data_IF_763534688869
#
_entry.id   IF_763534688869
#
_cell.length_a   1.000
_cell.length_b   1.000
_cell.length_c   1.000
_cell.angle_alpha   90.00
_cell.angle_beta   90.00
_cell.angle_gamma   90.00
#
_symmetry.space_group_name_H-M   'P 1'
#
loop_
_entity.id
_entity.type
_entity.pdbx_description
1 polymer ?
#
# COMPACT_ATOMS: atom_id res chain seq x y z
N UNK A 1 6.60 -8.80 2.37
CA UNK A 1 5.86 -7.82 1.91
C UNK A 1 5.09 -7.30 0.58
N UNK A 2 6.16 -7.97 -0.17
CA UNK A 2 5.57 -7.86 -1.78
C UNK A 2 4.25 -8.90 -2.11
N UNK A 3 4.38 -9.43 -1.35
CA UNK A 3 3.37 -10.87 -1.60
C UNK A 3 2.28 -10.78 -1.50
N UNK A 4 2.25 -9.72 -0.23
CA UNK A 4 1.08 -9.24 0.76
C UNK A 4 0.19 -7.42 -0.33
N UNK A 5 1.17 -7.06 -0.57
CA UNK A 5 0.69 -6.18 -1.42
C UNK A 5 0.38 -6.83 -3.47
N UNK A 6 0.67 -7.22 -3.47
CA UNK A 6 0.14 -8.11 -5.07
C UNK A 6 -1.12 -8.63 -4.54
N UNK A 7 -1.10 -9.72 -3.42
CA UNK A 7 -2.49 -10.32 -3.29
C UNK A 7 -3.63 -9.11 -2.81
N UNK A 8 -3.60 -7.71 -2.19
CA UNK A 8 -4.11 -6.92 -2.18
C UNK A 8 -4.82 -6.11 -3.37
N UNK A 9 -3.88 -5.98 -4.00
CA UNK A 9 -4.22 -5.10 -5.35
C UNK A 9 -4.83 -6.10 -6.43
N UNK A 10 -4.61 -7.35 -6.41
CA UNK A 10 -5.37 -8.67 -7.48
C UNK A 10 -6.37 -9.48 -6.82
N UNK A 11 -6.25 -9.54 -5.57
CA UNK A 11 -7.12 -10.44 -4.71
C UNK A 11 -7.95 -9.80 -3.57
N UNK A 12 -8.39 -8.87 -3.49
CA UNK A 12 -7.94 -7.83 -2.11
C UNK A 12 -9.96 -8.36 -1.21
N UNK A 13 -10.89 -9.25 -2.55
CA UNK A 13 -11.50 -10.01 -1.53
C UNK A 13 -11.27 -11.30 -0.92
N UNK A 14 -9.98 -12.08 -1.04
CA UNK A 14 -9.62 -12.65 -0.58
C UNK A 14 -8.29 -12.56 0.77
N UNK A 15 -8.61 -11.94 1.22
CA UNK A 15 -7.42 -11.05 2.40
C UNK A 15 -8.26 -11.63 3.49
N UNK A 16 -6.99 -11.79 4.74
CA UNK A 16 -7.50 -12.58 5.43
C UNK A 16 -6.24 -12.13 6.81
N UNK A 17 -6.57 -12.35 7.94
CA UNK A 17 -5.95 -12.61 9.06
C UNK A 17 -4.34 -12.73 8.74
N UNK A 18 -4.64 -14.21 8.17
CA UNK A 18 -3.31 -14.67 7.81
C UNK A 18 -2.05 -13.95 7.34
N UNK A 19 -2.93 -13.19 6.01
CA UNK A 19 -1.53 -12.71 4.98
C UNK A 19 -1.11 -11.41 6.05
N UNK A 20 -1.38 -10.86 7.08
CA UNK A 20 -0.82 -10.05 8.37
C UNK A 20 0.25 -10.96 8.91
N UNK A 21 -0.62 -12.33 9.59
CA UNK A 21 0.25 -12.80 10.50
C UNK A 21 1.32 -13.30 9.55
N UNK A 22 1.60 -13.54 8.48
CA UNK A 22 2.60 -14.25 7.75
C UNK A 22 4.00 -12.70 7.42
N UNK A 23 3.11 -11.38 7.50
CA UNK A 23 3.95 -10.57 7.81
C UNK A 23 4.62 -10.15 8.82
N UNK A 24 3.89 -10.73 10.29
CA UNK A 24 4.68 -10.37 11.50
C UNK A 24 5.59 -11.40 11.85
N UNK A 25 5.09 -12.65 10.89
CA UNK A 25 6.45 -13.69 11.05
C UNK A 25 7.27 -13.65 10.34
N UNK A 26 7.54 -12.51 9.89
CA UNK A 26 8.94 -11.91 8.90
C UNK A 26 9.72 -10.83 9.73
N UNK A 27 9.02 -10.46 10.67
CA UNK A 27 9.66 -9.36 12.17
C UNK A 27 8.94 -8.02 11.66
N UNK A 28 7.95 -7.80 10.84
CA UNK A 28 7.14 -6.48 11.06
C UNK A 28 6.39 -6.22 11.97
N UNK A 29 6.04 -5.07 12.52
CA UNK A 29 5.04 -4.54 13.70
C UNK A 29 3.93 -3.75 12.89
N UNK A 30 3.15 -4.13 13.84
CA UNK A 30 1.73 -3.22 13.64
C UNK A 30 1.61 -1.80 12.87
N UNK A 31 2.26 -0.96 13.24
CA UNK A 31 2.68 0.12 12.39
C UNK A 31 3.40 -0.31 10.95
N UNK A 32 4.30 -0.48 10.96
CA UNK A 32 4.83 -1.46 9.34
C UNK A 32 3.28 -1.82 8.67
N UNK A 33 2.72 -2.74 8.79
CA UNK A 33 1.76 -3.09 8.67
C UNK A 33 0.76 -2.50 7.87
N UNK A 34 0.26 -1.71 8.82
CA UNK A 34 -0.44 -0.29 8.52
C UNK A 34 0.06 0.34 7.29
N UNK A 35 1.33 0.54 7.53
CA UNK A 35 2.07 1.29 6.22
C UNK A 35 2.32 0.49 4.99
N UNK A 36 2.01 -0.54 4.94
CA UNK A 36 2.10 -1.59 3.94
C UNK A 36 0.95 -1.77 3.52
N UNK A 37 -0.36 -1.61 4.30
CA UNK A 37 -1.49 -1.37 3.68
C UNK A 37 -1.57 -0.72 2.91
N UNK A 38 -1.79 0.86 3.60
CA UNK A 38 -2.28 2.06 3.60
C UNK A 38 -1.42 2.70 2.21
N UNK A 39 -0.28 2.07 1.42
CA UNK A 39 0.48 2.91 0.48
C UNK A 39 0.35 1.98 -0.69
N UNK A 40 -0.16 0.52 -0.53
CA UNK A 40 -0.52 -0.45 -1.45
C UNK A 40 -2.14 0.03 -1.96
N UNK A 41 -3.26 0.46 -0.39
CA UNK A 41 -4.45 0.91 -1.21
C UNK A 41 -4.75 1.63 -1.80
N UNK A 42 -3.77 3.06 -1.51
CA UNK A 42 -4.00 4.03 -2.24
C UNK A 42 -3.46 4.10 -3.58
N UNK A 43 -2.62 3.71 -3.70
CA UNK A 43 -2.01 3.41 -5.24
C UNK A 43 -2.91 2.39 -6.16
N UNK A 44 -3.73 1.65 -5.31
CA UNK A 44 -5.10 0.85 -6.12
C UNK A 44 -6.23 1.78 -6.14
N UNK A 45 -6.64 2.36 -5.22
CA UNK A 45 -7.50 3.27 -5.45
C UNK A 45 -6.98 4.34 -6.90
N UNK A 46 -6.04 5.15 -6.68
CA UNK A 46 -5.60 6.14 -7.81
C UNK A 46 -5.65 5.55 -9.51
N UNK A 47 -4.73 3.97 -9.37
CA UNK A 47 -5.19 3.13 -10.42
C UNK A 47 -6.12 2.66 -10.88
N UNK A 48 -7.04 2.29 -10.35
CA UNK A 48 -8.65 2.24 -10.10
C UNK A 48 -9.61 3.62 -11.27
N UNK A 49 -9.18 4.19 -10.53
CA UNK A 49 -10.08 5.77 -10.67
C UNK A 49 -9.18 5.87 -12.15
N UNK A 50 -8.10 6.02 -12.47
CA UNK A 50 -7.35 6.44 -13.62
C UNK A 50 -7.76 5.36 -14.71
N UNK A 51 -8.18 4.42 -14.08
CA UNK A 51 -8.52 2.93 -15.14
C UNK A 51 -9.94 2.82 -15.75
N UNK A 52 -10.91 3.51 -15.03
CA UNK A 52 -12.51 3.26 -15.24
C UNK A 52 -12.69 5.01 -15.66
N UNK A 53 -11.63 6.50 -15.63
CA UNK A 53 -12.01 7.00 -16.44
C UNK A 53 -10.83 7.17 -17.68
N UNK A 54 -10.50 6.32 -17.94
CA UNK A 54 -9.42 6.08 -19.49
C UNK A 54 -8.67 7.42 -19.50
N UNK A 55 -8.25 7.61 -18.19
CA UNK A 55 -7.23 8.61 -17.73
C UNK A 55 -5.76 8.43 -17.65
N UNK A 56 -4.62 9.05 -18.04
CA UNK A 56 -3.07 8.33 -18.10
C UNK A 56 -2.68 9.05 -16.80
N UNK A 57 -1.82 8.37 -15.86
CA UNK A 57 -1.17 9.28 -15.03
C UNK A 57 0.18 9.25 -15.75
N UNK A 58 0.27 10.58 -15.14
CA UNK A 58 1.71 11.23 -15.63
C UNK A 58 3.01 10.40 -14.80
N UNK A 59 3.90 10.00 -15.50
CA UNK A 59 4.97 9.19 -14.91
C UNK A 59 6.31 10.11 -13.68
N UNK A 60 5.83 11.37 -14.13
CA UNK A 60 6.57 12.12 -12.96
C UNK A 60 6.65 11.94 -11.95
N UNK A 61 7.00 11.68 -10.99
CA UNK A 61 7.44 11.34 -9.07
C UNK A 61 6.10 12.17 -8.50
N UNK A 62 5.26 10.90 -8.55
CA UNK A 62 3.81 11.05 -7.29
C UNK A 62 4.36 11.00 -6.41
N UNK A 63 4.95 12.44 -5.63
CA UNK A 63 4.97 12.68 -4.17
C UNK A 63 3.69 12.56 -3.72
N UNK A 64 3.05 11.25 -3.15
CA UNK A 64 1.81 11.33 -2.33
C UNK A 64 1.68 12.43 -1.04
N UNK A 65 0.96 13.24 -1.39
CA UNK A 65 1.16 14.49 -0.51
C UNK A 65 0.35 13.82 1.06
N UNK A 66 -0.45 12.63 0.91
CA UNK A 66 -1.23 12.03 1.86
C UNK A 66 -0.01 11.08 3.05
N UNK A 67 1.26 10.66 1.95
CA UNK A 67 2.06 9.77 2.19
C UNK A 67 3.21 10.53 3.40
N UNK A 68 3.47 12.17 2.60
CA UNK A 68 4.41 12.76 2.96
C UNK A 68 3.81 13.46 4.72
N UNK A 69 3.01 13.29 5.58
CA UNK A 69 2.44 13.47 6.71
C UNK A 69 2.21 12.41 7.31
N UNK A 70 2.49 11.28 7.42
CA UNK A 70 2.65 10.43 8.57
C UNK A 70 3.24 10.15 9.17
N UNK A 71 3.24 10.18 10.38
CA UNK A 71 4.39 10.13 11.72
C UNK A 71 5.88 9.04 11.25
N UNK A 72 5.37 7.94 10.74
CA UNK A 72 6.41 7.22 10.19
C UNK A 72 7.40 7.72 9.13
N UNK A 73 6.62 8.73 8.18
CA UNK A 73 7.42 9.40 6.96
C UNK A 73 8.45 9.96 7.14
N UNK A 74 8.67 10.39 8.98
CA UNK A 74 9.99 11.01 9.28
C UNK A 74 11.17 10.55 9.90
N UNK A 75 11.34 9.19 10.34
CA UNK A 75 12.26 8.13 10.74
C UNK A 75 13.56 9.28 9.96
N UNK A 76 14.74 9.15 10.87
CA UNK A 76 15.65 9.32 10.77
C UNK A 76 16.28 7.56 10.51
N UNK A 77 16.97 7.61 9.93
CA UNK A 77 17.76 6.12 9.70
C UNK A 77 19.16 6.14 10.48
#
# INVERSE_FOLDING_TARGET
MLAFTEKLTLEPGSMGEEDAQRLRAVGFGDEDLLEIAVVAAWYNFVSRIACALGVELDSEKQESPVLHGLPWAARPG
#
